data_IF_522289313720
#
_entry.id   IF_522289313720
#
_cell.length_a   1.000
_cell.length_b   1.000
_cell.length_c   1.000
_cell.angle_alpha   90.00
_cell.angle_beta   90.00
_cell.angle_gamma   90.00
#
_symmetry.space_group_name_H-M   'P 1'
#
loop_
_entity.id
_entity.type
_entity.pdbx_description
1 polymer ?
#
# COMPACT_ATOMS: atom_id res chain seq x y z
N UNK A 1 37.07 10.24 7.13
CA UNK A 1 36.82 10.44 8.45
C UNK A 1 35.58 10.05 8.50
N UNK A 2 34.46 8.64 8.54
CA UNK A 2 32.53 8.69 7.94
C UNK A 2 32.54 9.49 9.52
N UNK A 3 31.82 10.60 9.49
CA UNK A 3 30.73 11.15 10.51
C UNK A 3 29.52 10.49 10.54
N UNK A 4 29.70 10.18 11.53
CA UNK A 4 27.63 10.29 11.65
C UNK A 4 26.41 11.08 11.14
N UNK A 5 25.85 10.97 10.36
CA UNK A 5 24.76 11.99 9.41
C UNK A 5 24.25 12.69 10.45
N UNK A 6 24.14 13.76 10.35
CA UNK A 6 23.03 14.63 11.40
C UNK A 6 21.94 14.61 11.88
N UNK A 7 21.37 14.09 10.29
CA UNK A 7 19.80 13.46 10.56
C UNK A 7 19.89 11.96 11.66
N UNK A 8 20.81 10.87 11.48
CA UNK A 8 20.40 9.85 12.76
C UNK A 8 20.52 10.53 14.02
N UNK A 9 21.72 11.34 14.25
CA UNK A 9 21.93 12.06 15.58
C UNK A 9 20.55 12.82 16.11
N UNK A 10 19.91 13.49 15.26
CA UNK A 10 18.66 14.15 15.59
C UNK A 10 17.60 13.08 15.53
N UNK A 11 17.24 12.15 15.39
CA UNK A 11 16.25 10.82 15.31
C UNK A 11 16.70 10.24 17.06
N UNK A 12 18.22 10.33 17.47
CA UNK A 12 18.33 10.02 18.62
C UNK A 12 18.60 10.59 19.63
N UNK A 13 18.69 11.67 19.00
CA UNK A 13 18.44 12.63 20.38
C UNK A 13 17.57 13.05 21.59
N UNK A 14 16.77 12.11 21.47
CA UNK A 14 15.66 12.21 22.78
C UNK A 14 16.14 10.21 23.48
N UNK A 15 16.58 9.81 22.75
CA UNK A 15 16.45 8.01 23.03
C UNK A 15 18.09 8.35 23.83
N UNK A 16 19.50 8.43 23.73
CA UNK A 16 20.51 8.31 24.35
C UNK A 16 20.97 9.49 24.87
N UNK A 17 21.84 9.15 25.73
CA UNK A 17 22.46 10.45 27.06
C UNK A 17 23.35 11.02 25.89
N UNK A 18 23.44 12.49 27.03
CA UNK A 18 24.31 13.58 26.03
C UNK A 18 25.31 13.34 25.63
N UNK A 19 25.99 12.27 27.07
CA UNK A 19 27.60 11.89 27.00
C UNK A 19 27.67 10.97 25.83
N UNK A 20 27.07 10.29 24.91
CA UNK A 20 26.82 9.66 24.09
C UNK A 20 27.08 9.97 22.84
N UNK A 21 25.86 11.09 23.25
CA UNK A 21 25.37 12.12 21.98
C UNK A 21 26.80 12.58 21.63
N UNK A 22 27.59 13.52 22.58
CA UNK A 22 28.97 14.18 22.81
C UNK A 22 29.73 13.10 21.53
N UNK A 23 30.18 11.90 22.00
CA UNK A 23 30.84 11.14 21.32
C UNK A 23 30.55 11.02 19.75
N UNK A 24 29.22 11.04 19.11
CA UNK A 24 28.69 10.88 18.01
C UNK A 24 28.77 12.34 17.18
N UNK A 25 28.83 13.29 17.89
CA UNK A 25 28.49 14.61 17.33
C UNK A 25 30.38 14.98 17.15
N UNK A 26 30.92 14.37 17.97
CA UNK A 26 32.85 14.67 17.72
C UNK A 26 33.50 13.51 16.99
N UNK A 27 32.72 12.61 16.33
CA UNK A 27 33.40 11.59 15.40
C UNK A 27 34.11 10.87 16.10
N UNK A 28 33.82 10.60 17.79
CA UNK A 28 34.49 9.62 18.65
C UNK A 28 34.54 8.38 18.44
N UNK A 29 34.07 8.00 17.89
CA UNK A 29 32.75 6.67 17.99
C UNK A 29 33.38 6.37 16.37
N UNK A 30 34.38 5.44 16.23
CA UNK A 30 34.38 4.45 14.69
C UNK A 30 33.84 3.21 15.17
N UNK A 31 32.17 3.79 14.99
CA UNK A 31 31.32 2.56 14.77
C UNK A 31 31.51 2.76 13.13
N UNK A 32 31.51 1.28 12.80
CA UNK A 32 32.34 0.91 11.92
C UNK A 32 31.10 1.83 10.04
N UNK A 33 32.27 1.77 9.39
CA UNK A 33 31.82 2.56 8.01
C UNK A 33 30.74 2.69 7.92
N UNK A 34 29.69 4.11 8.06
CA UNK A 34 29.01 4.45 7.44
C UNK A 34 29.08 4.75 6.15
N UNK A 35 29.27 3.46 5.05
CA UNK A 35 29.40 3.87 3.87
C UNK A 35 28.03 4.27 3.61
N UNK A 36 27.80 5.07 2.74
CA UNK A 36 26.60 5.54 1.84
C UNK A 36 25.72 4.25 1.76
N UNK A 37 24.60 4.35 2.24
CA UNK A 37 24.08 2.78 1.90
C UNK A 37 23.31 2.75 0.73
N UNK A 38 22.96 4.37 0.38
CA UNK A 38 22.60 4.47 -0.99
C UNK A 38 22.93 3.41 -2.24
N UNK A 39 24.18 2.73 -1.81
CA UNK A 39 24.31 1.84 -3.84
C UNK A 39 24.07 0.15 -3.27
N UNK A 40 23.86 -0.45 -1.95
CA UNK A 40 23.89 -1.10 -1.45
C UNK A 40 22.52 -2.05 -1.38
N UNK A 41 21.41 -1.24 -1.52
CA UNK A 41 19.93 -2.09 -1.50
C UNK A 41 19.86 -2.75 -2.83
N UNK A 42 19.36 -3.67 -3.27
CA UNK A 42 18.82 -4.18 -3.96
C UNK A 42 17.49 -4.99 -4.29
N UNK A 43 16.25 -3.68 -4.54
CA UNK A 43 15.28 -3.89 -4.78
C UNK A 43 14.80 -4.81 -6.01
N UNK A 44 13.62 -6.14 -5.82
CA UNK A 44 13.99 -7.26 -6.79
C UNK A 44 12.17 -7.13 -6.90
N UNK A 45 11.54 -7.13 -8.39
CA UNK A 45 10.33 -7.07 -8.84
C UNK A 45 10.15 -8.30 -9.47
N UNK A 46 9.52 -9.33 -8.40
CA UNK A 46 9.23 -10.64 -9.37
C UNK A 46 7.71 -10.53 -9.62
N UNK A 47 7.77 -11.12 -11.28
CA UNK A 47 6.13 -11.25 -11.80
C UNK A 47 5.99 -12.94 -11.65
N UNK A 48 5.20 -13.24 -11.88
CA UNK A 48 4.64 -14.62 -12.24
C UNK A 48 3.30 -14.83 -12.97
N UNK A 49 3.25 -15.76 -13.58
CA UNK A 49 1.71 -16.21 -14.58
C UNK A 49 2.25 -17.61 -14.92
N UNK A 50 1.08 -17.95 -15.67
CA UNK A 50 0.99 -19.08 -16.17
C UNK A 50 1.05 -19.30 -17.90
N UNK A 51 2.17 -19.68 -18.34
CA UNK A 51 2.16 -19.68 -20.09
C UNK A 51 2.15 -21.59 -19.97
N UNK A 52 1.35 -21.59 -20.97
CA UNK A 52 0.66 -22.83 -21.46
C UNK A 52 0.83 -24.07 -20.33
N UNK A 53 -0.11 -23.76 -19.13
CA UNK A 53 -0.56 -24.35 -18.00
C UNK A 53 0.73 -24.85 -16.80
N UNK A 54 1.97 -24.40 -17.38
CA UNK A 54 3.01 -23.81 -16.76
C UNK A 54 3.22 -22.78 -16.06
N UNK A 55 3.20 -22.77 -14.35
CA UNK A 55 3.75 -21.82 -14.10
C UNK A 55 5.62 -21.19 -14.23
N UNK A 56 5.46 -20.05 -14.66
CA UNK A 56 6.40 -19.40 -15.02
C UNK A 56 6.95 -18.10 -14.35
N UNK A 57 8.29 -17.69 -13.95
CA UNK A 57 8.01 -16.20 -13.51
C UNK A 57 9.41 -15.40 -14.53
N UNK A 58 10.21 -14.39 -13.91
CA UNK A 58 11.10 -13.72 -14.03
C UNK A 58 11.09 -12.48 -12.80
N UNK A 59 12.51 -12.13 -12.74
CA UNK A 59 13.03 -11.16 -11.68
C UNK A 59 13.73 -10.06 -12.44
N UNK A 60 13.43 -9.00 -11.91
CA UNK A 60 14.08 -7.64 -12.61
C UNK A 60 14.62 -6.93 -11.41
N UNK A 61 15.53 -6.11 -11.43
CA UNK A 61 16.30 -4.92 -10.67
C UNK A 61 16.57 -3.79 -11.75
N UNK A 62 16.01 -2.78 -11.17
CA UNK A 62 16.33 -1.12 -11.92
C UNK A 62 16.03 -1.38 -13.47
N UNK A 63 14.70 -2.12 -13.79
CA UNK A 63 14.03 -2.32 -15.06
C UNK A 63 14.84 -3.17 -15.85
N UNK A 64 16.43 -4.23 -15.31
CA UNK A 64 16.82 -5.10 -16.02
C UNK A 64 16.33 -6.79 -15.17
N UNK A 65 16.20 -7.52 -16.69
CA UNK A 65 15.96 -8.59 -16.58
C UNK A 65 17.75 -9.71 -14.99
N UNK A 66 17.06 -10.10 -14.36
CA UNK A 66 18.12 -10.97 -13.61
C UNK A 66 17.63 -12.45 -13.68
N UNK A 67 19.13 -13.32 -13.45
CA UNK A 67 18.25 -14.65 -13.57
C UNK A 67 17.70 -15.00 -11.98
N UNK A 68 17.14 -16.02 -11.70
CA UNK A 68 16.88 -16.12 -10.47
C UNK A 68 18.06 -17.04 -9.62
N UNK A 69 18.59 -17.55 -10.51
CA UNK A 69 20.36 -17.68 -9.88
C UNK A 69 21.18 -16.85 -9.33
N UNK A 70 21.12 -15.49 -9.78
CA UNK A 70 21.56 -14.15 -9.34
C UNK A 70 20.82 -13.50 -8.17
N UNK A 71 19.50 -13.84 -7.91
CA UNK A 71 18.66 -13.12 -7.29
C UNK A 71 18.92 -14.27 -5.71
N UNK A 72 19.68 -15.26 -5.65
CA UNK A 72 19.59 -16.67 -4.78
C UNK A 72 20.92 -16.18 -4.38
N UNK A 73 22.18 -15.87 -5.22
CA UNK A 73 23.40 -15.02 -5.20
C UNK A 73 23.67 -14.34 -4.26
N UNK A 74 22.63 -13.45 -5.13
CA UNK A 74 23.13 -12.09 -3.86
C UNK A 74 21.57 -11.47 -3.06
N UNK A 75 21.27 -12.94 -2.37
CA UNK A 75 19.73 -12.55 -1.78
C UNK A 75 20.86 -12.20 -0.29
N UNK A 76 20.69 -11.28 0.57
CA UNK A 76 21.04 -11.14 1.87
C UNK A 76 19.71 -10.06 2.56
N UNK A 77 19.08 -10.71 3.63
CA UNK A 77 17.95 -10.07 4.32
C UNK A 77 17.99 -8.32 4.77
N UNK A 78 19.14 -7.88 4.43
CA UNK A 78 19.55 -6.98 5.38
C UNK A 78 19.58 -5.94 3.96
N UNK A 79 19.91 -6.19 2.76
CA UNK A 79 20.65 -5.40 1.65
C UNK A 79 20.11 -6.04 0.45
N UNK A 80 19.50 -7.32 -0.03
CA UNK A 80 18.44 -7.52 -0.71
C UNK A 80 16.79 -7.62 -0.62
N UNK A 81 15.56 -7.47 -1.06
CA UNK A 81 14.46 -7.72 -0.99
C UNK A 81 13.27 -7.29 -2.07
N UNK A 82 12.78 -7.56 -1.92
CA UNK A 82 11.19 -7.98 -2.69
C UNK A 82 10.60 -6.70 -2.78
N UNK A 83 10.40 -5.34 -3.88
CA UNK A 83 9.63 -4.17 -3.59
C UNK A 83 8.36 -4.68 -4.10
N UNK A 84 8.32 -5.48 -5.35
CA UNK A 84 7.06 -5.34 -6.07
C UNK A 84 6.86 -7.17 -6.08
N UNK A 85 5.91 -7.22 -6.27
CA UNK A 85 5.08 -9.17 -6.23
C UNK A 85 4.07 -9.06 -7.39
N UNK A 86 3.92 -9.18 -8.38
CA UNK A 86 2.98 -8.55 -9.66
C UNK A 86 2.75 -10.56 -10.33
N UNK A 87 1.19 -10.68 -10.11
CA UNK A 87 0.58 -11.87 -11.13
C UNK A 87 0.20 -11.21 -12.14
N UNK A 88 0.10 -11.78 -13.35
CA UNK A 88 -0.08 -10.92 -14.91
C UNK A 88 -0.34 -12.13 -15.34
N UNK A 89 -1.07 -11.59 -16.25
CA UNK A 89 -2.44 -12.62 -17.32
C UNK A 89 -1.33 -13.06 -18.71
N UNK A 90 -0.62 -12.36 -19.03
CA UNK A 90 0.50 -12.32 -20.31
C UNK A 90 1.76 -12.01 -20.18
N UNK A 91 3.01 -13.29 -20.58
CA UNK A 91 4.29 -12.54 -20.16
C UNK A 91 4.42 -11.92 -21.76
N UNK A 92 4.76 -10.46 -21.63
CA UNK A 92 5.21 -10.07 -22.74
C UNK A 92 6.80 -10.20 -22.98
N UNK A 93 7.52 -10.80 -22.35
CA UNK A 93 9.01 -10.97 -22.61
C UNK A 93 9.54 -12.45 -22.09
N UNK A 94 10.91 -12.72 -21.75
CA UNK A 94 11.28 -13.92 -21.52
C UNK A 94 10.75 -14.34 -19.93
N UNK A 95 10.39 -15.66 -19.55
CA UNK A 95 10.25 -16.00 -18.32
C UNK A 95 11.02 -17.58 -18.57
N UNK A 96 11.05 -18.15 -17.19
CA UNK A 96 11.33 -19.05 -17.06
C UNK A 96 10.90 -20.08 -16.28
N UNK A 97 10.62 -21.13 -16.26
CA UNK A 97 9.63 -22.30 -15.59
C UNK A 97 10.15 -22.20 -14.05
N UNK A 98 8.96 -22.29 -13.56
CA UNK A 98 8.84 -22.05 -12.05
C UNK A 98 8.29 -23.09 -11.42
N UNK A 99 9.72 -24.36 -10.81
CA UNK A 99 9.40 -25.29 -9.54
C UNK A 99 8.99 -24.81 -8.76
N UNK A 100 7.93 -26.14 -7.94
CA UNK A 100 7.58 -25.69 -6.52
C UNK A 100 9.00 -25.35 -5.99
N UNK A 101 9.92 -26.23 -5.98
CA UNK A 101 11.23 -25.55 -5.09
C UNK A 101 11.59 -24.12 -5.15
N UNK A 102 11.41 -23.49 -6.49
CA UNK A 102 11.57 -22.04 -6.79
C UNK A 102 10.31 -21.35 -6.15
N UNK A 103 9.28 -21.70 -6.08
CA UNK A 103 7.78 -20.81 -5.24
C UNK A 103 8.35 -20.91 -4.22
N UNK A 104 8.64 -22.07 -3.20
CA UNK A 104 8.95 -22.38 -1.98
C UNK A 104 10.27 -21.67 -1.45
N UNK A 105 11.06 -21.48 -2.27
CA UNK A 105 12.10 -20.24 -1.98
C UNK A 105 11.88 -19.11 -1.90
N UNK A 106 11.06 -18.43 -2.84
CA UNK A 106 10.15 -16.99 -2.97
C UNK A 106 9.30 -17.05 -1.78
N UNK A 107 8.64 -17.88 -1.45
CA UNK A 107 8.38 -17.56 -0.26
C UNK A 107 8.86 -17.31 1.34
N UNK A 108 9.41 -18.60 1.37
CA UNK A 108 10.64 -18.33 2.57
C UNK A 108 11.39 -17.37 2.56
N UNK A 109 11.91 -15.86 1.22
CA UNK A 109 12.58 -15.37 1.01
C UNK A 109 11.78 -13.83 1.67
N UNK A 110 10.64 -14.01 1.08
CA UNK A 110 9.17 -13.14 1.68
C UNK A 110 9.29 -13.32 2.85
N UNK A 111 8.96 -14.35 3.44
CA UNK A 111 8.77 -14.51 4.99
C UNK A 111 9.66 -14.06 5.97
N UNK A 112 11.02 -14.15 5.57
CA UNK A 112 12.14 -13.62 6.14
C UNK A 112 12.25 -11.92 6.36
N UNK A 113 12.16 -11.37 4.61
CA UNK A 113 11.54 -9.67 4.67
C UNK A 113 11.13 -9.18 5.95
N UNK A 114 12.14 -7.94 6.46
CA UNK A 114 11.50 -7.40 7.70
C UNK A 114 11.05 -6.13 7.56
N UNK A 115 10.65 -5.91 6.01
CA UNK A 115 9.79 -5.13 5.24
C UNK A 115 8.38 -5.30 4.58
N UNK A 116 7.47 -4.76 4.96
CA UNK A 116 6.63 -4.60 3.72
C UNK A 116 6.89 -4.53 2.40
N UNK A 117 6.40 -5.54 1.87
CA UNK A 117 6.35 -5.36 0.10
C UNK A 117 5.83 -3.75 -0.36
N UNK A 118 6.45 -3.25 -1.41
CA UNK A 118 5.45 -2.05 -1.44
C UNK A 118 4.54 -1.98 -2.58
N UNK A 119 4.73 -2.78 -3.23
CA UNK A 119 3.35 -3.16 -3.99
C UNK A 119 3.03 -5.16 -4.30
N UNK A 120 2.30 -5.59 -4.19
CA UNK A 120 1.27 -6.59 -4.58
C UNK A 120 0.30 -6.10 -5.93
N UNK A 121 0.71 -6.80 -7.04
CA UNK A 121 -0.30 -6.52 -7.70
C UNK A 121 -1.00 -7.78 -8.50
N UNK A 122 -2.60 -8.15 -8.57
CA UNK A 122 -3.18 -9.40 -9.13
C UNK A 122 -4.22 -9.02 -10.46
N UNK A 123 -3.40 -9.20 -11.43
CA UNK A 123 -4.34 -8.62 -12.77
C UNK A 123 -5.01 -9.74 -12.79
N UNK A 124 -6.05 -9.33 -13.89
CA UNK A 124 -7.12 -9.96 -14.58
C UNK A 124 -6.68 -11.43 -15.16
N UNK A 125 -7.63 -12.62 -14.97
CA UNK A 125 -7.45 -13.68 -15.34
C UNK A 125 -5.71 -14.42 -15.09
N UNK A 126 -5.41 -14.07 -13.55
CA UNK A 126 -4.68 -14.94 -12.59
C UNK A 126 -5.84 -15.94 -12.07
N UNK A 127 -7.00 -16.74 -12.42
CA UNK A 127 -7.29 -17.45 -11.49
C UNK A 127 -7.21 -18.85 -11.53
N UNK A 128 -5.79 -19.25 -11.88
CA UNK A 128 -5.05 -20.78 -11.73
C UNK A 128 -4.19 -20.23 -10.85
N UNK A 129 -3.56 -19.10 -10.61
CA UNK A 129 -2.79 -18.32 -9.70
C UNK A 129 -3.16 -17.74 -8.37
N UNK A 130 -4.61 -18.26 -7.99
CA UNK A 130 -5.22 -17.82 -6.89
C UNK A 130 -4.54 -18.13 -5.72
N UNK A 131 -4.33 -19.57 -5.74
CA UNK A 131 -3.55 -20.35 -4.36
C UNK A 131 -2.28 -19.67 -4.24
N UNK A 132 -1.49 -19.51 -5.23
CA UNK A 132 -0.13 -19.19 -4.98
C UNK A 132 -0.08 -17.82 -4.64
N UNK A 133 -1.24 -16.73 -4.87
CA UNK A 133 -1.45 -15.04 -4.41
C UNK A 133 -2.07 -15.69 -3.03
N UNK A 134 -2.99 -16.11 -2.46
CA UNK A 134 -2.81 -16.61 -1.14
C UNK A 134 -1.56 -16.96 -0.32
N UNK A 135 -1.17 -18.05 -0.83
CA UNK A 135 0.35 -18.07 0.03
C UNK A 135 1.16 -17.43 -0.28
N UNK A 136 1.52 -16.32 -0.80
CA UNK A 136 2.52 -14.89 -0.79
C UNK A 136 1.60 -13.94 -0.05
N UNK A 137 0.32 -13.81 0.54
CA UNK A 137 -0.52 -13.28 0.93
C UNK A 137 -0.07 -13.67 2.68
N UNK A 138 -0.27 -14.57 2.80
CA UNK A 138 -0.01 -15.39 4.30
C UNK A 138 1.36 -15.27 4.63
N UNK A 139 2.16 -15.11 3.95
CA UNK A 139 3.93 -14.96 4.54
C UNK A 139 4.76 -13.41 4.15
N UNK A 140 3.81 -12.47 3.66
CA UNK A 140 4.12 -11.06 3.28
C UNK A 140 4.41 -9.94 4.22
N UNK A 141 4.06 -10.50 5.36
CA UNK A 141 4.19 -9.60 6.75
C UNK A 141 3.54 -8.20 6.68
N UNK A 142 2.74 -7.76 5.46
CA UNK A 142 2.72 -6.83 4.97
C UNK A 142 2.30 -6.32 3.71
N UNK A 143 2.02 -5.16 3.09
CA UNK A 143 1.99 -4.87 1.91
C UNK A 143 1.98 -3.08 2.05
N UNK A 144 2.20 -2.12 1.34
CA UNK A 144 2.33 -0.59 1.24
C UNK A 144 1.36 -0.90 0.67
N UNK A 145 1.32 -1.27 -0.99
CA UNK A 145 -0.20 -1.21 -1.57
C UNK A 145 -0.38 -2.51 -2.22
N UNK A 146 -1.87 -2.88 -1.87
CA UNK A 146 -2.66 -4.32 -2.64
C UNK A 146 -3.53 -3.89 -3.32
N UNK A 147 -3.03 -4.53 -4.82
CA UNK A 147 -3.84 -4.14 -5.70
C UNK A 147 -4.51 -5.60 -6.63
N UNK A 148 -5.98 -5.20 -6.69
CA UNK A 148 -6.98 -6.66 -7.04
C UNK A 148 -7.76 -6.32 -8.21
N UNK A 149 -7.42 -7.38 -9.54
CA UNK A 149 -8.28 -6.45 -10.75
C UNK A 149 -8.88 -8.10 -10.73
N UNK A 150 -8.90 -8.84 -9.89
CA UNK A 150 -9.15 -10.26 -10.42
C UNK A 150 -10.46 -10.71 -8.99
N UNK A 151 -11.95 -11.32 -9.12
CA UNK A 151 -12.63 -12.04 -8.28
C UNK A 151 -11.38 -12.53 -7.65
N UNK A 152 -11.98 -12.28 -5.61
CA UNK A 152 -10.93 -12.39 -4.93
C UNK A 152 -11.83 -13.67 -3.73
N UNK A 153 -13.10 -13.99 -4.43
CA UNK A 153 -13.74 -14.88 -3.49
C UNK A 153 -13.18 -16.24 -3.21
N UNK A 154 -12.27 -17.11 -4.19
CA UNK A 154 -11.38 -18.12 -3.92
C UNK A 154 -10.91 -17.62 -2.94
N UNK A 155 -9.78 -16.04 -2.37
CA UNK A 155 -8.96 -15.65 -1.62
C UNK A 155 -9.52 -15.22 0.00
N UNK A 156 -10.79 -15.15 -0.41
CA UNK A 156 -11.43 -13.86 0.84
C UNK A 156 -10.75 -14.17 1.85
N UNK A 157 -10.43 -14.88 2.66
CA UNK A 157 -10.67 -15.35 3.79
C UNK A 157 -9.03 -14.82 4.63
N UNK A 158 -8.00 -15.08 3.48
CA UNK A 158 -6.43 -14.83 3.18
C UNK A 158 -6.58 -12.78 3.51
N UNK A 159 -7.41 -12.30 2.16
CA UNK A 159 -7.54 -10.86 1.87
C UNK A 159 -7.63 -10.25 3.32
N UNK A 160 -8.86 -10.92 3.54
CA UNK A 160 -9.93 -10.21 4.94
C UNK A 160 -9.02 -10.03 5.86
N UNK A 161 -8.19 -11.49 6.20
CA UNK A 161 -7.66 -11.38 7.36
C UNK A 161 -6.00 -10.38 7.37
N UNK A 162 -5.47 -10.40 6.10
CA UNK A 162 -4.37 -9.38 5.83
C UNK A 162 -5.00 -8.24 6.10
N UNK A 163 -6.22 -7.49 5.61
CA UNK A 163 -6.42 -6.30 5.86
C UNK A 163 -7.01 -6.13 7.38
N UNK A 164 -7.82 -6.76 8.01
CA UNK A 164 -8.18 -7.45 9.27
C UNK A 164 -6.80 -6.91 10.34
N UNK A 165 -5.71 -7.53 9.95
CA UNK A 165 -4.34 -7.15 10.67
C UNK A 165 -3.54 -6.03 10.48
N UNK A 166 -3.86 -5.11 9.62
CA UNK A 166 -3.50 -3.83 9.50
C UNK A 166 -2.27 -3.98 8.63
N UNK A 167 -2.40 -4.92 7.68
CA UNK A 167 -1.63 -5.68 6.78
C UNK A 167 -1.33 -4.75 5.54
N UNK A 168 -2.36 -4.04 5.43
CA UNK A 168 -2.40 -3.33 3.72
C UNK A 168 -2.50 -1.65 4.13
N UNK A 169 -1.98 -1.06 3.77
CA UNK A 169 -1.53 0.81 4.00
C UNK A 169 -2.38 1.60 2.83
N UNK A 170 -2.44 0.62 1.58
CA UNK A 170 -3.26 1.17 0.98
C UNK A 170 -4.02 0.08 -0.56
N UNK A 171 -5.17 0.50 -0.43
CA UNK A 171 -6.18 -0.79 -0.89
C UNK A 171 -6.59 -0.24 -2.48
N UNK A 172 -6.82 -0.84 -3.44
CA UNK A 172 -6.87 -0.73 -5.08
C UNK A 172 -7.80 -2.28 -5.17
N UNK A 173 -9.12 -2.27 -5.05
CA UNK A 173 -9.80 -2.99 -5.88
C UNK A 173 -10.81 -2.68 -7.22
N UNK A 174 -10.88 -3.51 -8.30
CA UNK A 174 -11.58 -3.64 -9.68
C UNK A 174 -12.42 -4.68 -9.57
N UNK A 175 -13.40 -5.24 -10.03
CA UNK A 175 -13.86 -5.90 -10.34
C UNK A 175 -15.53 -6.51 -9.30
N UNK A 176 -16.39 -6.76 -9.46
CA UNK A 176 -17.03 -7.34 -8.17
C UNK A 176 -16.81 -9.42 -7.92
N UNK A 177 -17.54 -9.83 -7.11
CA UNK A 177 -18.76 -9.01 -5.92
C UNK A 177 -17.73 -8.07 -4.96
N UNK A 178 -18.43 -7.24 -4.28
CA UNK A 178 -18.20 -6.45 -2.91
C UNK A 178 -18.62 -7.52 -1.84
N UNK A 179 -17.56 -8.01 -0.87
CA UNK A 179 -18.03 -8.58 0.10
C UNK A 179 -18.34 -7.93 1.03
N UNK A 180 -19.66 -8.38 2.26
CA UNK A 180 -20.44 -7.53 3.02
C UNK A 180 -19.55 -7.42 4.25
N UNK A 181 -17.99 -8.01 4.29
CA UNK A 181 -17.10 -7.71 5.49
C UNK A 181 -16.03 -6.59 5.06
N UNK A 182 -16.38 -6.72 4.08
CA UNK A 182 -14.90 -5.18 3.71
C UNK A 182 -15.54 -3.70 4.21
N UNK A 183 -16.26 -3.34 4.20
CA UNK A 183 -17.15 -2.24 4.55
C UNK A 183 -16.37 -2.29 6.37
N UNK A 184 -16.82 -2.98 6.63
CA UNK A 184 -16.56 -2.96 8.17
C UNK A 184 -15.11 -3.27 8.31
N UNK A 185 -14.10 -3.87 7.99
CA UNK A 185 -12.71 -3.99 7.88
C UNK A 185 -11.92 -2.76 7.44
N UNK A 186 -12.20 -2.47 6.19
CA UNK A 186 -12.01 -0.84 5.64
C UNK A 186 -11.73 -0.08 7.02
N UNK A 187 -13.34 0.46 7.31
CA UNK A 187 -13.55 1.15 8.53
C UNK A 187 -12.66 0.63 9.69
N UNK A 188 -12.56 -0.07 10.30
CA UNK A 188 -11.51 -0.52 11.36
C UNK A 188 -9.69 -0.17 11.20
N UNK A 189 -9.62 -0.44 9.55
CA UNK A 189 -8.43 -0.32 9.65
C UNK A 189 -7.98 1.64 9.26
N UNK A 190 -9.16 2.26 8.56
CA UNK A 190 -8.57 3.19 8.74
C UNK A 190 -8.86 4.20 10.18
N UNK A 191 -9.68 3.90 11.05
CA UNK A 191 -9.43 4.00 12.39
C UNK A 191 -8.44 3.76 13.07
N UNK A 192 -8.21 2.40 12.78
CA UNK A 192 -6.72 2.36 13.51
C UNK A 192 -5.12 3.05 12.76
N UNK A 193 -5.79 3.89 11.97
CA UNK A 193 -4.35 4.81 10.86
C UNK A 193 -3.35 3.88 10.18
N UNK A 194 -4.05 2.58 10.17
CA UNK A 194 -3.02 1.33 9.29
C UNK A 194 -3.44 1.95 7.82
N UNK A 195 -4.42 1.78 7.23
CA UNK A 195 -4.90 2.30 5.82
C UNK A 195 -5.18 3.60 5.96
N UNK A 196 -4.72 3.74 4.61
CA UNK A 196 -4.38 5.63 4.28
C UNK A 196 -5.01 6.20 2.90
N UNK A 197 -5.45 5.15 2.12
CA UNK A 197 -6.23 4.63 0.87
C UNK A 197 -6.99 3.63 -0.06
N UNK A 198 -7.90 3.91 -0.28
CA UNK A 198 -8.92 3.08 -0.86
C UNK A 198 -9.59 3.87 -1.97
N UNK A 199 -9.04 2.98 -3.12
CA UNK A 199 -9.41 3.15 -4.31
C UNK A 199 -10.41 1.60 -4.99
N UNK A 200 -11.79 2.18 -5.39
CA UNK A 200 -12.34 0.96 -5.29
C UNK A 200 -13.60 1.01 -7.10
N UNK A 201 -13.36 0.29 -7.90
CA UNK A 201 -13.72 0.27 -9.28
C UNK A 201 -15.54 -0.28 -9.17
N UNK A 202 -16.41 0.62 -8.99
CA UNK A 202 -17.63 0.30 -8.79
C UNK A 202 -18.48 -0.42 -9.86
N UNK A 203 -17.67 -0.79 -10.83
CA UNK A 203 -18.51 -1.04 -12.02
C UNK A 203 -19.61 -2.01 -12.24
N UNK A 204 -20.74 -1.57 -11.76
CA UNK A 204 -22.38 -2.38 -12.01
C UNK A 204 -22.69 -2.30 -10.28
N UNK A 205 -23.99 -2.02 -10.44
CA UNK A 205 -25.18 -1.96 -9.45
C UNK A 205 -25.27 -2.48 -8.29
N UNK A 206 -24.09 -1.86 -7.00
CA UNK A 206 -24.04 -2.77 -5.76
C UNK A 206 -24.57 -1.34 -4.39
N UNK A 207 -25.65 -0.66 -4.87
CA UNK A 207 -26.14 0.47 -4.53
C UNK A 207 -25.69 0.41 -2.69
N UNK A 208 -26.30 -0.71 -2.16
CA UNK A 208 -26.17 -0.27 -0.44
C UNK A 208 -24.67 -0.61 -0.12
N UNK A 209 -23.33 -1.29 -1.09
CA UNK A 209 -22.02 -0.58 -0.90
C UNK A 209 -21.82 0.00 -0.81
N UNK A 210 -21.95 0.57 -1.87
CA UNK A 210 -21.46 2.40 -2.39
C UNK A 210 -22.00 3.04 -1.04
N UNK A 211 -23.01 2.89 -1.02
CA UNK A 211 -23.47 3.77 0.53
C UNK A 211 -22.98 3.98 1.54
N UNK A 212 -22.90 2.49 2.21
CA UNK A 212 -21.70 2.16 3.03
C UNK A 212 -20.40 2.40 2.85
N UNK A 213 -19.86 2.79 1.94
CA UNK A 213 -18.74 3.19 2.05
C UNK A 213 -18.62 4.99 1.60
N UNK A 214 -19.78 5.39 1.06
CA UNK A 214 -19.60 7.09 0.86
C UNK A 214 -19.93 7.78 2.80
N UNK A 215 -20.60 6.92 3.73
CA UNK A 215 -21.27 6.99 4.83
C UNK A 215 -20.02 6.57 5.54
N UNK A 216 -19.16 5.59 5.51
CA UNK A 216 -17.91 5.44 5.95
C UNK A 216 -17.00 6.70 5.82
N UNK A 217 -16.91 7.11 4.85
CA UNK A 217 -16.07 8.18 4.82
C UNK A 217 -16.39 9.57 5.34
N UNK A 218 -17.24 9.53 5.09
CA UNK A 218 -18.36 11.17 5.91
C UNK A 218 -18.11 10.90 7.04
N UNK A 219 -18.29 9.48 7.70
CA UNK A 219 -18.39 9.67 9.40
C UNK A 219 -16.43 9.85 9.56
N UNK A 220 -15.85 9.22 8.83
CA UNK A 220 -14.63 9.33 9.19
C UNK A 220 -13.59 11.41 8.98
N UNK A 221 -14.58 12.02 7.96
CA UNK A 221 -14.02 13.30 7.69
C UNK A 221 -14.50 14.03 8.85
N UNK A 222 -15.86 13.76 8.87
CA UNK A 222 -16.62 14.24 10.33
C UNK A 222 -15.88 14.71 11.66
N UNK A 223 -15.01 13.10 11.77
CA UNK A 223 -14.24 13.18 13.57
C UNK A 223 -13.03 14.12 13.30
N UNK A 224 -12.70 14.44 12.17
CA UNK A 224 -11.47 15.50 11.74
C UNK A 224 -9.93 14.96 12.46
N UNK A 225 -9.87 13.72 12.41
CA UNK A 225 -8.96 13.22 13.02
C UNK A 225 -7.25 13.00 12.41
N UNK A 226 -7.69 14.01 10.77
CA UNK A 226 -6.64 13.42 10.23
C UNK A 226 -6.81 15.45 9.38
N UNK A 227 -5.50 16.16 8.56
CA UNK A 227 -5.69 17.19 8.21
C UNK A 227 -5.92 17.41 6.34
N UNK A 228 -5.50 16.44 6.01
CA UNK A 228 -6.44 16.35 4.77
C UNK A 228 -7.23 14.89 4.49
N UNK A 229 -8.41 15.10 3.80
CA UNK A 229 -9.13 14.35 2.96
C UNK A 229 -8.94 14.54 1.52
N UNK A 230 -9.15 13.81 1.16
CA UNK A 230 -10.22 13.55 -0.42
C UNK A 230 -10.79 12.19 -0.33
N UNK A 231 -11.92 12.69 -1.53
CA UNK A 231 -13.01 11.75 -1.67
C UNK A 231 -13.79 11.86 -3.06
N UNK A 232 -13.54 10.66 -3.43
CA UNK A 232 -14.14 10.64 -5.11
C UNK A 232 -15.19 9.81 -4.77
N UNK A 233 -16.41 10.08 -5.95
CA UNK A 233 -17.79 8.82 -5.84
C UNK A 233 -18.79 9.35 -6.78
N UNK A 234 -19.65 8.03 -7.21
CA UNK A 234 -20.41 8.48 -8.26
C UNK A 234 -21.63 9.19 -7.93
N UNK A 235 -22.24 10.22 -8.78
CA UNK A 235 -23.19 11.33 -8.80
C UNK A 235 -23.98 11.19 -7.95
N UNK A 236 -24.46 9.82 -8.26
CA UNK A 236 -25.84 9.70 -7.38
C UNK A 236 -25.83 9.78 -6.00
N UNK A 237 -24.85 9.32 -5.23
CA UNK A 237 -24.65 9.28 -3.82
C UNK A 237 -24.28 11.23 -3.26
N UNK A 238 -24.44 12.11 -4.16
CA UNK A 238 -24.31 13.23 -3.47
C UNK A 238 -24.86 13.97 -2.23
N UNK A 239 -26.45 13.26 -2.58
CA UNK A 239 -27.50 13.42 -0.95
C UNK A 239 -26.48 12.85 -0.13
N UNK A 240 -25.90 12.17 0.19
CA UNK A 240 -25.48 11.89 0.97
C UNK A 240 -24.45 12.66 1.87
N UNK A 241 -24.00 13.95 1.55
CA UNK A 241 -22.60 14.62 1.60
C UNK A 241 -23.37 16.37 2.61
N UNK A 242 -24.75 16.03 2.93
CA UNK A 242 -25.12 17.15 3.69
C UNK A 242 -25.00 17.30 5.17
N UNK A 243 -24.22 16.12 6.02
CA UNK A 243 -23.86 16.56 6.69
C UNK A 243 -22.41 17.54 6.97
N UNK A 244 -21.50 17.13 5.81
CA UNK A 244 -20.35 17.52 5.52
C UNK A 244 -20.52 19.27 4.41
N UNK A 245 -21.49 19.34 4.37
CA UNK A 245 -22.24 20.86 3.89
C UNK A 245 -22.23 21.59 4.86
N UNK A 246 -23.26 20.91 6.09
CA UNK A 246 -23.75 21.83 7.20
C UNK A 246 -22.43 21.92 8.17
N UNK A 247 -21.59 20.65 8.48
CA UNK A 247 -20.46 21.12 9.37
C UNK A 247 -19.13 21.95 8.73
N UNK A 248 -18.66 21.54 7.44
CA UNK A 248 -18.01 22.27 6.84
C UNK A 248 -17.87 23.53 6.06
N UNK A 249 -16.60 24.50 6.13
CA UNK A 249 -17.11 25.69 5.21
C UNK A 249 -16.22 25.31 3.96
N UNK A 250 -17.65 26.24 2.80
CA UNK A 250 -17.26 25.75 1.54
C UNK A 250 -16.34 26.98 1.18
N UNK A 251 -15.24 26.32 0.33
CA UNK A 251 -13.95 27.52 -0.22
C UNK A 251 -13.60 27.60 -1.75
N UNK A 252 -15.04 28.59 -1.81
CA UNK A 252 -15.17 28.89 -3.40
C UNK A 252 -14.05 29.54 -3.53
N UNK A 253 -12.92 30.47 -3.19
CA UNK A 253 -11.55 30.54 -3.91
C UNK A 253 -10.59 29.68 -4.47
N UNK A 254 -10.91 28.41 -3.76
CA UNK A 254 -9.76 26.88 -4.17
C UNK A 254 -10.72 26.14 -4.97
N UNK A 255 -11.64 26.48 -5.27
CA UNK A 255 -12.56 25.39 -6.31
C UNK A 255 -11.62 25.26 -7.40
N UNK A 256 -11.87 24.29 -7.96
CA UNK A 256 -10.97 24.03 -9.49
C UNK A 256 -12.23 23.37 -10.45
N UNK A 257 -12.02 23.35 -11.57
CA UNK A 257 -12.75 22.59 -12.98
C UNK A 257 -12.93 21.22 -12.07
N UNK A 258 -11.60 20.76 -11.65
CA UNK A 258 -11.84 19.25 -10.97
C UNK A 258 -12.29 18.63 -9.89
N UNK A 259 -12.60 20.04 -8.81
CA UNK A 259 -13.16 19.43 -7.70
C UNK A 259 -13.57 20.77 -6.43
N UNK A 260 -14.66 20.67 -5.60
CA UNK A 260 -15.01 20.84 -4.74
C UNK A 260 -14.30 20.93 -2.95
N UNK A 261 -14.12 22.68 -2.90
CA UNK A 261 -12.88 21.91 -1.56
C UNK A 261 -13.75 22.66 -0.30
N UNK A 262 -13.77 21.93 0.62
CA UNK A 262 -14.24 22.76 2.41
C UNK A 262 -13.08 22.89 3.13
N UNK A 263 -13.03 23.33 4.23
CA UNK A 263 -12.06 23.72 5.57
C UNK A 263 -13.29 23.69 6.42
N UNK A 264 -12.38 22.87 7.48
CA UNK A 264 -13.37 23.61 9.51
C UNK A 264 -12.79 24.76 9.24
N UNK A 265 -13.90 25.27 9.68
CA UNK A 265 -14.14 26.80 10.46
C UNK A 265 -13.00 27.82 10.76
N UNK A 266 -12.14 26.49 11.44
CA UNK A 266 -10.73 26.81 12.87
C UNK A 266 -9.47 26.33 11.48
N UNK A 267 -9.57 26.10 10.24
CA UNK A 267 -8.53 25.35 9.18
C UNK A 267 -7.95 24.39 9.69
N UNK A 268 -7.40 23.66 10.50
CA UNK A 268 -6.85 22.22 10.85
C UNK A 268 -7.09 21.41 9.89
N UNK A 269 -8.27 21.36 9.43
CA UNK A 269 -9.13 20.11 8.39
C UNK A 269 -9.66 20.81 7.03
N UNK A 270 -8.61 19.61 6.14
CA UNK A 270 -8.84 20.45 4.43
C UNK A 270 -9.63 18.91 3.62
N UNK A 271 -10.74 19.05 2.88
CA UNK A 271 -11.11 18.03 2.26
C UNK A 271 -11.47 18.16 0.54
N UNK A 272 -11.28 17.86 -0.12
CA UNK A 272 -11.18 17.76 -1.79
C UNK A 272 -11.97 16.83 -1.59
N UNK A 273 -13.31 17.08 -2.61
CA UNK A 273 -14.39 16.15 -2.75
C UNK A 273 -14.09 16.32 -4.43
N UNK A 274 -14.40 15.44 -4.76
CA UNK A 274 -14.44 14.89 -6.24
C UNK A 274 -15.78 14.37 -6.83
N UNK A 275 -16.17 14.40 -7.96
CA UNK A 275 -17.64 13.40 -8.28
C UNK A 275 -16.99 12.44 -9.61
N UNK A 276 -16.83 11.19 -9.50
CA UNK A 276 -16.68 10.49 -10.60
C UNK A 276 -17.57 9.21 -10.89
N UNK A 277 -17.68 9.01 -12.00
CA UNK A 277 -19.26 7.89 -11.99
C UNK A 277 -18.50 6.71 -11.55
N UNK A 278 -17.21 6.30 -11.77
CA UNK A 278 -16.86 4.92 -12.18
C UNK A 278 -16.00 4.78 -10.96
N UNK A 279 -15.51 5.09 -10.59
CA UNK A 279 -14.50 5.27 -8.68
C UNK A 279 -15.40 5.40 -7.07
N UNK A 280 -14.64 4.86 -6.42
CA UNK A 280 -14.82 5.26 -5.21
C UNK A 280 -13.32 5.60 -4.56
N UNK A 281 -13.00 6.79 -4.36
CA UNK A 281 -11.61 6.94 -3.90
C UNK A 281 -11.93 7.66 -2.73
N UNK A 282 -11.11 7.03 -1.75
CA UNK A 282 -10.87 7.45 -0.29
C UNK A 282 -9.43 7.70 0.37
N UNK A 283 -8.88 8.79 0.66
CA UNK A 283 -7.70 8.96 1.05
C UNK A 283 -7.38 10.27 2.41
N UNK A 284 -6.57 9.70 3.05
CA UNK A 284 -6.32 10.93 4.25
C UNK A 284 -4.64 11.00 4.47
N UNK A 285 -3.96 12.13 5.26
CA UNK A 285 -3.05 12.17 5.27
C UNK A 285 -2.71 13.18 6.71
N UNK A 286 -1.66 12.25 7.53
CA UNK A 286 -1.67 12.97 9.10
C UNK A 286 -0.85 14.40 8.80
N UNK A 287 -0.74 15.25 9.96
CA UNK A 287 -0.31 16.61 9.91
C UNK A 287 1.22 16.06 10.32
N UNK A 288 2.25 16.27 9.08
CA UNK A 288 3.71 16.16 9.77
C UNK A 288 4.45 17.13 10.61
N UNK A 289 3.63 17.79 10.98
CA UNK A 289 4.38 19.01 11.65
C UNK A 289 3.73 19.37 13.06
N UNK A 290 3.29 17.93 13.66
CA UNK A 290 3.45 17.88 15.38
C UNK A 290 3.52 16.37 15.78
#
# INVERSE_FOLDING_TARGET
>A
MDSVPNVFIERVTGILPDHILGVLRRGGAILGRWASAHSAYTSVWLHITIRDGTKVFRCCTAGRLIGFKDVLASWNNATCYFEAVNFIESPWEEFQPMSDSHFDTVKKMIARQRRRICSVDIQECVGELLENVADILKVCGGVEKLTMRTDIAPIEPIVKKLISDGGVRRFYMRGKPFSDWLVSTLNTQLHAGNLIYIELSLIGDDDEFCESLVRMAMSHILKQEHKYYSLSHPTEYVHLHRPLQEELKYLSSKATSYGIHYSHPEDHTKVTWTVDDIFFIYSWKKNMHY
#
